data_IF_272355433826
#
_entry.id   IF_272355433826
#
_cell.length_a   1.000
_cell.length_b   1.000
_cell.length_c   1.000
_cell.angle_alpha   90.00
_cell.angle_beta   90.00
_cell.angle_gamma   90.00
#
_symmetry.space_group_name_H-M   'P 1'
#
loop_
_entity.id
_entity.type
_entity.pdbx_description
1 polymer ?
#
# COMPACT_ATOMS: atom_id res chain seq x y z
N UNK A 1 -58.94 36.22 -51.70
CA UNK A 1 -57.93 34.86 -52.30
C UNK A 1 -56.82 34.57 -51.39
N UNK A 2 -56.73 33.99 -50.14
CA UNK A 2 -55.94 33.77 -49.13
C UNK A 2 -55.33 32.51 -49.19
N UNK A 3 -54.14 32.35 -49.54
CA UNK A 3 -53.26 30.92 -49.78
C UNK A 3 -52.63 31.00 -48.06
N UNK A 4 -53.04 29.92 -47.76
CA UNK A 4 -52.56 28.83 -46.70
C UNK A 4 -51.17 28.35 -46.91
N UNK A 5 -50.25 28.77 -46.31
CA UNK A 5 -49.38 28.11 -46.10
C UNK A 5 -49.02 26.65 -45.18
N UNK A 6 -49.09 25.85 -45.53
CA UNK A 6 -48.58 23.95 -44.22
C UNK A 6 -47.06 24.26 -43.96
N UNK A 7 -46.76 24.58 -42.29
CA UNK A 7 -45.73 24.26 -42.54
C UNK A 7 -45.54 22.92 -41.60
N UNK A 8 -44.70 21.73 -42.27
CA UNK A 8 -44.60 20.72 -42.24
C UNK A 8 -42.83 20.94 -41.10
N UNK A 9 -43.16 20.31 -39.82
CA UNK A 9 -42.54 20.10 -38.78
C UNK A 9 -41.59 18.49 -38.73
N UNK A 10 -40.41 18.72 -39.41
CA UNK A 10 -40.16 17.78 -39.45
C UNK A 10 -38.99 17.73 -37.83
N UNK A 11 -39.49 16.03 -37.04
CA UNK A 11 -39.10 16.39 -35.83
C UNK A 11 -37.70 15.56 -36.32
N UNK A 12 -36.27 15.77 -36.43
CA UNK A 12 -35.46 14.63 -36.02
C UNK A 12 -34.81 14.18 -34.49
N UNK A 13 -35.65 12.45 -34.45
CA UNK A 13 -35.46 12.45 -33.00
C UNK A 13 -33.99 12.23 -32.94
N UNK A 14 -33.23 12.77 -32.09
CA UNK A 14 -31.46 12.15 -32.14
C UNK A 14 -31.56 11.32 -31.16
N UNK A 15 -30.96 9.78 -31.77
CA UNK A 15 -30.73 8.45 -30.89
C UNK A 15 -29.64 9.44 -30.09
N UNK A 16 -29.48 9.79 -28.99
CA UNK A 16 -28.67 9.95 -28.36
C UNK A 16 -27.90 8.10 -27.94
N UNK A 17 -26.88 7.85 -28.04
CA UNK A 17 -26.02 6.89 -27.91
C UNK A 17 -25.83 7.24 -26.44
N UNK A 18 -26.40 6.56 -25.53
CA UNK A 18 -25.84 7.12 -24.28
C UNK A 18 -25.04 5.77 -23.68
N UNK A 19 -23.25 6.19 -24.43
CA UNK A 19 -22.19 5.65 -23.67
C UNK A 19 -21.86 6.09 -22.86
N UNK A 20 -22.57 5.36 -21.57
CA UNK A 20 -22.65 4.96 -19.98
C UNK A 20 -21.20 4.00 -19.91
N UNK A 21 -20.38 4.68 -19.95
CA UNK A 21 -19.34 4.13 -19.26
C UNK A 21 -19.36 3.82 -17.50
N UNK A 22 -19.52 2.52 -17.15
CA UNK A 22 -19.73 1.97 -15.91
C UNK A 22 -18.09 2.81 -15.30
N UNK A 23 -18.04 3.81 -14.77
CA UNK A 23 -17.55 4.06 -13.75
C UNK A 23 -17.80 3.26 -12.46
N UNK A 24 -16.43 1.90 -12.49
CA UNK A 24 -16.90 1.26 -11.00
C UNK A 24 -16.58 2.07 -9.82
N UNK A 25 -17.89 2.67 -9.30
CA UNK A 25 -17.31 3.25 -8.15
C UNK A 25 -17.27 2.41 -6.76
N UNK A 26 -15.95 2.93 -6.51
CA UNK A 26 -15.14 2.34 -5.56
C UNK A 26 -16.08 3.43 -4.24
N UNK A 27 -17.13 1.93 -3.94
CA UNK A 27 -17.84 2.97 -2.66
C UNK A 27 -16.97 3.30 -1.24
N UNK A 28 -17.13 4.62 -0.98
CA UNK A 28 -16.28 5.05 0.31
C UNK A 28 -17.40 4.35 1.48
N UNK A 29 -17.19 3.56 2.06
CA UNK A 29 -18.16 2.91 3.09
C UNK A 29 -17.32 3.52 4.58
N UNK A 30 -17.19 4.80 4.80
CA UNK A 30 -17.38 5.09 5.90
C UNK A 30 -15.87 5.05 6.74
N UNK A 31 -15.73 5.36 8.03
CA UNK A 31 -14.75 5.18 8.80
C UNK A 31 -15.20 3.54 9.58
N UNK A 32 -14.25 3.02 9.69
CA UNK A 32 -13.81 1.81 10.73
C UNK A 32 -13.18 2.67 12.06
N UNK A 33 -13.89 2.56 13.30
CA UNK A 33 -13.66 2.89 14.37
C UNK A 33 -12.60 1.76 15.07
N UNK A 34 -11.64 1.86 15.56
CA UNK A 34 -10.61 1.16 16.22
C UNK A 34 -11.08 1.08 17.87
N UNK A 35 -12.01 0.13 18.26
CA UNK A 35 -12.40 -0.03 19.68
C UNK A 35 -11.39 0.51 20.56
N UNK A 36 -10.23 0.39 20.79
CA UNK A 36 -9.51 -0.03 21.98
C UNK A 36 -9.22 1.59 22.44
N UNK A 37 -8.89 2.75 21.18
CA UNK A 37 -8.77 3.99 20.90
C UNK A 37 -9.35 4.94 19.99
N UNK A 38 -10.59 4.85 19.55
CA UNK A 38 -11.43 5.48 19.05
C UNK A 38 -10.95 6.48 17.97
N UNK A 39 -9.95 5.33 17.33
CA UNK A 39 -9.45 5.73 15.94
C UNK A 39 -9.87 5.57 14.41
N UNK A 40 -10.58 6.62 13.96
CA UNK A 40 -11.15 6.51 12.48
C UNK A 40 -9.99 6.01 11.62
N UNK A 41 -10.43 4.80 11.06
CA UNK A 41 -9.40 4.41 9.62
C UNK A 41 -10.42 4.76 8.62
N UNK A 42 -9.47 5.34 7.35
CA UNK A 42 -10.62 5.67 6.33
C UNK A 42 -10.12 4.49 5.68
N UNK A 43 -10.59 3.72 4.66
CA UNK A 43 -10.86 2.84 3.40
C UNK A 43 -11.56 3.14 2.64
N UNK A 44 -10.81 2.54 0.95
CA UNK A 44 -11.54 1.90 0.18
C UNK A 44 -12.07 0.76 0.01
N UNK A 45 -13.37 0.72 -0.22
CA UNK A 45 -13.66 -1.31 -0.85
C UNK A 45 -14.42 -0.72 -1.77
N UNK A 46 -14.50 -2.59 -2.96
CA UNK A 46 -14.52 -2.22 -4.14
C UNK A 46 -16.02 -2.98 -4.01
N UNK A 47 -16.29 -3.46 -3.23
CA UNK A 47 -17.36 -4.40 -2.64
C UNK A 47 -16.68 -6.18 -1.97
N UNK A 48 -18.04 -7.14 -2.63
CA UNK A 48 -17.63 -8.61 -2.32
C UNK A 48 -17.26 -9.52 -2.95
N UNK A 49 -16.03 -10.27 -3.05
CA UNK A 49 -15.54 -11.19 -3.48
C UNK A 49 -15.42 -12.67 -2.07
N UNK A 50 -15.36 -13.58 -2.37
CA UNK A 50 -14.56 -14.70 -1.42
C UNK A 50 -13.19 -14.26 -1.07
N UNK A 51 -12.52 -14.00 -2.08
CA UNK A 51 -10.91 -13.47 -1.81
C UNK A 51 -10.59 -11.83 -1.58
N UNK A 52 -10.26 -11.46 -0.64
CA UNK A 52 -9.61 -9.83 -0.19
C UNK A 52 -8.59 -9.49 -0.51
N UNK A 53 -8.15 -8.59 -1.62
CA UNK A 53 -7.00 -8.12 -1.59
C UNK A 53 -6.83 -6.71 -0.79
N UNK A 54 -6.28 -6.54 0.07
CA UNK A 54 -6.15 -5.96 1.49
C UNK A 54 -4.93 -5.45 1.46
N UNK A 55 -4.44 -3.75 0.49
CA UNK A 55 -3.64 -3.01 0.60
C UNK A 55 -3.09 -2.05 1.68
N UNK A 56 -2.16 -1.91 2.20
CA UNK A 56 -1.53 -1.24 3.01
C UNK A 56 -0.28 -0.27 2.49
N UNK A 57 -0.67 0.99 2.44
CA UNK A 57 0.46 1.72 1.98
C UNK A 57 1.45 1.74 2.50
N UNK A 58 2.70 2.49 2.23
CA UNK A 58 4.18 3.14 2.87
C UNK A 58 4.08 4.27 3.89
N UNK A 59 5.32 4.76 4.65
CA UNK A 59 5.60 5.51 5.27
C UNK A 59 5.17 7.13 4.28
N UNK A 60 4.27 7.78 4.20
CA UNK A 60 3.79 9.85 4.89
C UNK A 60 3.21 9.85 3.36
N UNK A 61 2.99 8.56 2.80
CA UNK A 61 1.51 8.42 1.82
C UNK A 61 0.49 8.19 2.50
N UNK A 62 -0.32 7.54 1.27
CA UNK A 62 -1.68 7.41 1.60
C UNK A 62 -2.43 5.90 0.48
N UNK A 63 -3.97 5.78 1.14
CA UNK A 63 -4.73 4.71 0.24
C UNK A 63 -4.72 5.00 -1.40
N UNK A 64 -4.51 5.77 -1.74
CA UNK A 64 -4.73 6.45 -3.09
C UNK A 64 -3.69 6.29 -3.92
N UNK A 65 -2.75 5.62 -3.53
CA UNK A 65 -1.54 5.18 -4.21
C UNK A 65 -1.76 3.55 -4.80
N UNK A 66 -2.94 2.61 -4.31
CA UNK A 66 -3.32 1.71 -5.04
C UNK A 66 -4.63 1.65 -5.78
N UNK A 67 -5.30 3.27 -5.98
CA UNK A 67 -5.77 3.23 -7.11
C UNK A 67 -5.99 2.22 -8.60
N UNK A 68 -4.45 2.27 -9.09
CA UNK A 68 -4.57 1.81 -10.29
C UNK A 68 -4.69 0.24 -9.47
N UNK A 69 -4.47 -0.35 -8.69
CA UNK A 69 -4.81 -2.00 -8.40
C UNK A 69 -6.20 -2.18 -8.09
N UNK A 70 -6.88 -1.15 -7.35
CA UNK A 70 -8.63 -1.08 -7.26
C UNK A 70 -9.10 -1.24 -7.95
N UNK A 71 -9.14 -0.55 -8.98
CA UNK A 71 -9.61 -0.31 -10.88
C UNK A 71 -9.48 -1.83 -11.48
N UNK A 72 -7.92 -1.80 -11.73
CA UNK A 72 -7.79 -3.84 -12.06
C UNK A 72 -8.50 -4.66 -11.26
N UNK A 73 -7.93 -5.14 -10.12
CA UNK A 73 -8.49 -6.30 -9.21
C UNK A 73 -9.47 -6.04 -8.87
N UNK A 74 -10.12 -5.46 -8.96
CA UNK A 74 -12.04 -4.73 -8.30
C UNK A 74 -13.07 -5.75 -9.29
N UNK A 75 -12.35 -6.03 -10.04
CA UNK A 75 -13.73 -6.72 -11.09
C UNK A 75 -13.92 -8.21 -10.62
N UNK A 76 -12.89 -8.78 -10.02
CA UNK A 76 -12.68 -10.18 -9.84
C UNK A 76 -12.23 -10.25 -8.54
N UNK A 77 -11.73 -9.32 -7.73
CA UNK A 77 -11.51 -9.95 -6.08
C UNK A 77 -12.27 -8.47 -5.25
N UNK A 78 -12.43 -8.93 -3.65
CA UNK A 78 -12.59 -7.16 -3.07
C UNK A 78 -11.27 -6.65 -2.76
N UNK A 79 -11.71 -5.87 -3.24
CA UNK A 79 -10.09 -4.94 -2.99
C UNK A 79 -10.52 -3.89 -1.73
N UNK A 80 -9.68 -3.72 -0.94
CA UNK A 80 -9.45 -2.80 0.05
C UNK A 80 -8.07 -1.94 0.64
N UNK A 81 -8.33 -0.77 0.25
CA UNK A 81 -7.20 -0.22 0.43
C UNK A 81 -7.57 1.15 2.04
N UNK A 82 -6.22 0.72 2.69
CA UNK A 82 -6.87 1.65 3.88
C UNK A 82 -5.64 2.94 4.39
N UNK A 83 -5.97 3.77 4.63
CA UNK A 83 -4.74 4.52 5.71
C UNK A 83 -4.60 4.54 6.80
N UNK A 84 -3.18 4.33 7.13
CA UNK A 84 -2.52 3.84 8.42
C UNK A 84 -3.23 4.83 9.06
N UNK A 85 -3.43 4.98 10.53
CA UNK A 85 -3.48 6.26 11.19
C UNK A 85 -2.49 7.20 11.34
N UNK A 86 -2.54 8.06 11.70
CA UNK A 86 -1.99 9.16 11.40
C UNK A 86 -1.50 9.76 9.86
N UNK A 87 -1.85 9.10 8.70
CA UNK A 87 -1.62 9.18 7.37
C UNK A 87 -2.73 9.38 6.52
N UNK A 88 -3.32 10.15 5.76
CA UNK A 88 -3.70 10.46 4.26
C UNK A 88 -5.25 10.92 5.51
N UNK A 89 -6.41 10.12 5.38
CA UNK A 89 -7.70 10.57 5.83
C UNK A 89 -7.82 10.04 7.38
N UNK A 90 -7.37 9.08 7.43
CA UNK A 90 -7.39 8.42 9.21
C UNK A 90 -7.15 9.62 10.33
N UNK A 91 -7.94 9.07 11.40
CA UNK A 91 -7.37 9.93 12.44
C UNK A 91 -6.11 9.18 12.74
N UNK A 92 -5.82 10.20 14.14
CA UNK A 92 -3.90 10.17 14.93
C UNK A 92 -4.54 10.33 16.24
N UNK A 93 -5.39 9.84 16.92
CA UNK A 93 -5.75 10.13 18.42
C UNK A 93 -4.96 8.80 18.96
N UNK A 94 -3.42 8.70 19.38
CA UNK A 94 -2.07 8.17 19.87
C UNK A 94 -0.95 8.84 19.97
N UNK A 95 -0.16 7.90 21.12
CA UNK A 95 0.89 8.34 21.38
C UNK A 95 1.89 7.37 20.87
N UNK A 96 1.57 6.25 19.87
CA UNK A 96 2.25 4.85 19.88
C UNK A 96 2.49 4.78 18.01
N UNK A 97 3.00 4.62 18.19
CA UNK A 97 3.49 4.55 16.16
C UNK A 97 4.00 3.20 15.44
N UNK A 98 4.27 2.09 15.71
CA UNK A 98 5.01 1.24 15.92
C UNK A 98 4.43 0.21 15.05
N UNK A 99 5.02 -0.60 14.56
CA UNK A 99 4.60 -2.40 13.72
C UNK A 99 3.28 -2.79 14.56
N UNK A 100 3.54 -3.09 15.67
CA UNK A 100 2.78 -3.93 16.66
C UNK A 100 1.03 -3.02 16.99
N UNK A 101 1.49 -1.39 16.73
CA UNK A 101 0.15 -0.66 16.74
C UNK A 101 -0.75 -0.87 15.36
N UNK A 102 0.25 -0.26 14.44
CA UNK A 102 -0.11 -0.61 13.24
C UNK A 102 -0.82 -1.85 12.94
N UNK A 103 -0.25 -3.54 12.93
CA UNK A 103 -0.65 -4.48 12.52
C UNK A 103 -2.49 -4.90 13.57
N UNK A 104 -2.26 -4.12 14.52
CA UNK A 104 -3.60 -4.29 15.36
C UNK A 104 -4.44 -3.57 14.44
N UNK A 105 -3.98 -2.74 14.35
CA UNK A 105 -5.16 -1.30 13.01
C UNK A 105 -6.18 -1.98 12.18
N UNK A 106 -4.55 -2.98 11.21
CA UNK A 106 -5.06 -3.65 10.13
C UNK A 106 -5.77 -5.03 10.55
N UNK A 107 -5.89 -5.49 11.47
CA UNK A 107 -6.34 -6.66 12.08
C UNK A 107 -7.87 -6.44 12.34
N UNK A 108 -8.34 -4.93 12.87
CA UNK A 108 -9.44 -4.37 13.17
C UNK A 108 -9.84 -3.97 11.71
N UNK A 109 -9.79 -4.06 10.83
CA UNK A 109 -9.83 -3.68 9.26
C UNK A 109 -10.98 -5.27 8.63
N UNK A 110 -9.67 -6.19 8.73
CA UNK A 110 -9.84 -7.62 9.07
C UNK A 110 -11.39 -7.77 9.34
N UNK A 111 -11.04 -7.57 10.74
CA UNK A 111 -12.19 -8.38 11.69
C UNK A 111 -13.38 -7.47 11.26
N UNK A 112 -13.51 -6.09 11.32
CA UNK A 112 -14.50 -5.04 11.04
C UNK A 112 -15.25 -4.86 9.90
N UNK A 113 -14.53 -5.56 8.92
CA UNK A 113 -14.81 -5.84 7.17
C UNK A 113 -15.96 -7.32 7.26
N UNK A 114 -15.50 -8.12 8.22
CA UNK A 114 -15.58 -9.43 8.00
C UNK A 114 -14.88 -10.11 7.00
N UNK A 115 -13.20 -10.22 6.78
CA UNK A 115 -12.83 -10.23 5.38
C UNK A 115 -12.57 -11.74 5.94
N UNK A 116 -12.46 -12.35 4.54
CA UNK A 116 -12.26 -13.96 4.34
C UNK A 116 -10.86 -13.67 3.47
N UNK A 117 -10.17 -15.20 3.53
CA UNK A 117 -9.06 -15.53 2.27
C UNK A 117 -8.35 -14.31 2.05
N UNK A 118 -8.01 -13.33 3.04
CA UNK A 118 -6.79 -12.08 2.68
C UNK A 118 -5.88 -12.55 2.24
N UNK A 119 -5.46 -11.75 1.17
CA UNK A 119 -3.67 -11.71 0.52
C UNK A 119 -3.49 -10.13 1.36
N UNK A 120 -2.77 -9.59 1.82
CA UNK A 120 -2.21 -8.70 2.83
C UNK A 120 -1.00 -8.44 1.57
N UNK A 121 -1.18 -6.88 1.20
CA UNK A 121 -0.24 -6.60 0.64
C UNK A 121 0.23 -5.37 0.96
N UNK A 122 1.73 -5.44 1.41
CA UNK A 122 2.16 -4.15 2.26
C UNK A 122 3.37 -3.46 1.98
N UNK A 123 2.86 -1.89 1.45
CA UNK A 123 4.62 -1.71 0.98
C UNK A 123 5.32 -0.91 1.59
N UNK A 124 6.91 -1.00 1.70
CA UNK A 124 7.72 -0.35 2.24
C UNK A 124 7.53 -0.63 3.61
N UNK A 125 7.50 0.36 4.86
CA UNK A 125 7.35 -0.06 5.89
C UNK A 125 5.69 -0.51 6.19
N UNK A 126 5.03 -1.14 5.35
CA UNK A 126 3.87 -2.23 5.16
C UNK A 126 3.99 -3.37 5.22
N UNK A 127 5.55 -3.75 4.94
CA UNK A 127 6.30 -4.90 5.11
C UNK A 127 5.90 -6.19 6.26
N UNK A 128 6.50 -5.49 7.48
CA UNK A 128 6.50 -5.48 8.85
C UNK A 128 5.25 -5.42 8.87
N UNK A 129 4.51 -4.80 9.19
CA UNK A 129 3.28 -4.59 9.67
C UNK A 129 2.02 -5.54 9.05
N UNK A 130 2.12 -5.71 7.82
CA UNK A 130 1.34 -6.79 6.70
C UNK A 130 1.84 -8.39 7.27
N UNK A 131 3.28 -8.54 7.99
CA UNK A 131 3.97 -9.60 8.68
C UNK A 131 3.28 -10.01 9.52
N UNK A 132 3.01 -8.87 10.47
CA UNK A 132 2.57 -9.20 11.87
C UNK A 132 1.02 -9.60 11.78
N UNK A 133 0.40 -8.65 11.08
CA UNK A 133 -1.38 -8.86 10.69
C UNK A 133 -1.33 -10.38 10.56
N UNK A 134 -0.61 -10.75 9.43
CA UNK A 134 -0.53 -12.20 9.04
C UNK A 134 -0.61 -13.20 10.10
N UNK A 135 0.21 -13.01 11.23
CA UNK A 135 0.55 -14.24 12.34
C UNK A 135 -1.01 -14.18 13.22
N UNK A 136 -0.95 -12.87 13.45
CA UNK A 136 -2.46 -12.38 14.53
C UNK A 136 -3.53 -13.31 13.71
N UNK A 137 -3.89 -13.44 12.03
CA UNK A 137 -4.87 -13.71 11.83
C UNK A 137 -4.58 -14.67 10.64
N UNK A 138 -4.30 -16.26 11.24
CA UNK A 138 -3.53 -17.35 10.52
C UNK A 138 -4.90 -17.67 9.48
N UNK A 139 -6.43 -17.63 9.97
CA UNK A 139 -7.02 -18.46 9.33
C UNK A 139 -7.43 -17.80 8.74
N UNK A 140 -7.36 -15.82 8.71
CA UNK A 140 -8.05 -15.13 7.37
C UNK A 140 -7.49 -15.02 6.51
N UNK A 141 -6.00 -14.62 7.02
CA UNK A 141 -4.87 -14.62 5.68
C UNK A 141 -4.37 -15.60 4.91
N UNK A 142 -4.49 -15.82 4.30
CA UNK A 142 -4.14 -16.50 2.81
C UNK A 142 -2.14 -16.57 2.37
N UNK A 143 -2.37 -15.26 2.37
CA UNK A 143 -0.87 -14.47 1.61
C UNK A 143 -0.30 -13.41 2.30
N UNK A 144 0.84 -13.24 2.01
CA UNK A 144 1.35 -11.56 1.94
C UNK A 144 2.61 -11.59 1.19
N UNK A 145 2.24 -10.50 0.60
CA UNK A 145 3.27 -9.85 -0.53
C UNK A 145 3.60 -8.47 -0.19
N UNK A 146 4.79 -8.34 0.11
CA UNK A 146 5.78 -7.04 0.11
C UNK A 146 5.87 -6.44 -0.93
N UNK A 147 5.88 -4.92 -1.36
CA UNK A 147 5.83 -4.04 -2.24
C UNK A 147 6.91 -3.28 -1.97
N UNK A 148 8.31 -3.37 -2.58
CA UNK A 148 9.68 -2.92 -2.45
C UNK A 148 10.07 -2.62 -0.69
N UNK A 149 10.31 -3.94 -0.12
CA UNK A 149 10.52 -4.02 0.94
C UNK A 149 11.29 -4.99 0.60
N UNK A 150 11.94 -5.72 2.62
CA UNK A 150 12.61 -7.11 2.80
C UNK A 150 13.89 -7.30 2.36
N UNK A 151 14.32 -6.23 1.81
CA UNK A 151 15.63 -6.17 1.14
C UNK A 151 16.50 -6.68 1.44
N UNK A 152 17.02 -7.02 2.72
CA UNK A 152 18.23 -7.51 3.83
C UNK A 152 17.32 -8.24 4.93
N UNK A 153 16.48 -9.05 4.96
CA UNK A 153 15.79 -9.63 6.05
C UNK A 153 17.25 -10.57 6.67
N UNK A 154 17.53 -10.67 8.13
CA UNK A 154 18.23 -11.43 9.06
C UNK A 154 19.58 -11.04 8.07
N UNK A 155 19.96 -9.93 7.81
CA UNK A 155 21.34 -9.31 7.57
C UNK A 155 21.77 -8.60 8.70
N UNK A 156 22.98 -8.98 9.28
CA UNK A 156 23.28 -8.19 10.71
C UNK A 156 23.55 -6.69 10.15
N UNK A 157 23.03 -5.59 11.25
CA UNK A 157 22.86 -4.09 11.80
C UNK A 157 24.64 -3.98 12.27
N UNK A 158 25.15 -3.20 11.41
CA UNK A 158 26.13 -3.15 12.12
C UNK A 158 26.14 -1.73 13.07
N UNK A 159 26.95 -1.36 14.06
CA UNK A 159 26.51 -0.27 14.87
C UNK A 159 26.90 1.34 14.15
N UNK A 160 27.68 1.21 13.35
CA UNK A 160 27.63 2.18 12.19
C UNK A 160 26.08 2.40 11.51
N UNK A 161 25.57 1.69 11.57
CA UNK A 161 24.05 1.23 10.46
C UNK A 161 23.24 1.76 11.84
N UNK A 162 23.34 1.56 12.88
CA UNK A 162 22.09 2.10 13.89
C UNK A 162 22.83 3.31 14.32
N UNK A 163 23.77 4.00 14.42
CA UNK A 163 24.17 4.87 14.40
C UNK A 163 24.15 6.33 13.57
N UNK A 164 24.21 5.59 12.24
CA UNK A 164 22.98 6.52 11.11
C UNK A 164 21.57 6.50 11.03
N UNK A 165 20.97 5.22 11.19
CA UNK A 165 19.71 5.61 11.87
C UNK A 165 19.28 6.09 12.74
N UNK A 166 19.84 6.33 13.98
CA UNK A 166 19.65 7.29 14.98
C UNK A 166 19.58 8.46 14.78
N UNK A 167 20.81 9.02 13.81
CA UNK A 167 21.18 10.34 13.10
C UNK A 167 20.73 11.34 12.40
N UNK A 168 19.52 10.09 11.58
CA UNK A 168 18.82 10.37 10.24
C UNK A 168 17.31 10.99 11.22
N UNK A 169 16.94 10.04 12.29
CA UNK A 169 16.00 10.39 13.47
C UNK A 169 15.91 11.73 13.55
N UNK A 170 17.05 12.06 14.43
CA UNK A 170 17.60 13.19 15.19
C UNK A 170 17.28 14.21 14.42
N UNK A 171 17.96 14.16 13.08
CA UNK A 171 17.44 15.32 11.46
C UNK A 171 16.41 15.66 11.98
N UNK A 172 15.57 14.57 11.06
CA UNK A 172 14.40 14.49 10.97
C UNK A 172 13.40 15.56 11.95
N UNK A 173 13.76 14.90 13.22
CA UNK A 173 13.12 15.56 14.77
C UNK A 173 13.05 17.29 14.06
N UNK A 174 14.37 17.65 14.41
CA UNK A 174 14.93 19.14 13.81
C UNK A 174 14.37 20.02 12.42
N UNK A 175 14.13 19.22 11.35
CA UNK A 175 14.01 19.90 10.24
C UNK A 175 13.35 18.68 9.09
N UNK A 176 12.01 18.08 9.40
CA UNK A 176 11.46 17.30 8.80
C UNK A 176 11.38 17.51 7.04
N UNK A 177 10.88 18.44 6.82
CA UNK A 177 10.49 18.49 5.14
C UNK A 177 12.05 18.14 4.40
N UNK A 178 12.87 18.91 5.24
CA UNK A 178 14.34 19.35 4.03
C UNK A 178 14.90 17.80 4.19
N UNK A 179 15.01 16.74 5.52
CA UNK A 179 15.44 15.69 5.97
C UNK A 179 14.74 14.55 4.73
N UNK A 180 13.34 14.86 5.02
CA UNK A 180 12.55 13.77 4.66
C UNK A 180 12.47 13.51 2.94
N UNK A 181 12.52 15.24 2.43
CA UNK A 181 12.56 15.52 0.61
C UNK A 181 13.44 14.78 0.00
N UNK A 182 14.66 15.26 1.12
CA UNK A 182 16.34 14.99 0.71
C UNK A 182 16.32 13.37 0.56
N UNK A 183 15.73 12.35 1.77
CA UNK A 183 15.44 11.30 2.10
C UNK A 183 15.16 10.27 0.34
N UNK A 184 13.95 10.96 0.21
CA UNK A 184 12.81 10.39 -0.64
C UNK A 184 13.79 10.75 -1.87
N UNK A 185 13.62 11.82 -2.12
CA UNK A 185 14.36 12.55 -3.63
C UNK A 185 16.32 11.70 -4.14
N UNK A 186 16.67 11.43 -3.03
CA UNK A 186 17.74 10.53 -3.15
C UNK A 186 17.76 9.26 -3.27
N UNK A 187 16.75 8.11 -2.45
CA UNK A 187 16.86 7.13 -2.04
C UNK A 187 15.55 6.52 -2.69
N UNK A 188 14.56 6.73 -3.04
CA UNK A 188 13.25 6.53 -3.01
C UNK A 188 12.93 7.02 -4.95
N UNK A 189 13.93 7.61 -5.57
CA UNK A 189 12.82 7.68 -7.08
C UNK A 189 14.70 7.25 -7.92
N UNK A 190 13.71 6.63 -8.80
CA UNK A 190 14.68 6.05 -10.23
C UNK A 190 14.87 7.18 -10.78
N UNK A 191 15.44 6.83 -11.70
CA UNK A 191 15.87 8.26 -13.32
C UNK A 191 14.78 7.93 -14.18
N UNK A 192 14.10 7.13 -14.22
CA UNK A 192 12.91 6.93 -15.13
C UNK A 192 11.42 7.57 -14.39
N UNK A 193 11.64 7.48 -12.77
CA UNK A 193 10.43 8.18 -12.09
C UNK A 193 10.25 9.72 -12.86
N UNK A 194 9.07 9.85 -12.87
CA UNK A 194 7.95 10.60 -14.10
C UNK A 194 8.38 11.66 -12.90
N UNK A 195 8.01 13.22 -13.50
CA UNK A 195 8.30 14.28 -12.56
C UNK A 195 6.59 14.81 -11.86
N UNK A 196 5.54 13.82 -12.52
CA UNK A 196 4.39 13.93 -11.51
C UNK A 196 4.18 12.93 -10.50
N UNK A 197 4.73 12.06 -10.58
CA UNK A 197 4.81 11.25 -9.78
C UNK A 197 5.90 11.36 -8.58
N UNK A 198 7.08 12.22 -8.79
CA UNK A 198 7.98 13.13 -7.63
C UNK A 198 7.29 13.95 -7.32
N UNK A 199 6.50 15.08 -8.14
CA UNK A 199 5.81 15.97 -7.37
C UNK A 199 4.39 15.75 -6.81
N UNK A 200 4.42 14.27 -6.73
CA UNK A 200 3.22 13.93 -6.13
C UNK A 200 3.65 13.40 -4.58
N UNK A 201 4.72 12.53 -4.65
CA UNK A 201 5.33 11.90 -3.31
C UNK A 201 5.77 12.87 -2.67
N UNK A 202 6.36 14.19 -2.92
CA UNK A 202 7.34 15.17 -2.27
C UNK A 202 6.01 16.31 -1.76
N UNK A 203 4.58 16.08 -2.06
CA UNK A 203 3.80 16.58 -2.10
C UNK A 203 2.96 16.07 -0.52
N UNK A 204 3.05 14.26 -0.69
CA UNK A 204 2.06 14.21 0.11
C UNK A 204 3.10 13.73 1.48
N UNK A 205 4.69 14.17 1.18
CA UNK A 205 5.65 14.20 2.16
C UNK A 205 5.45 15.73 3.50
N UNK A 206 5.32 16.40 2.45
CA UNK A 206 5.49 17.59 3.05
C UNK A 206 4.10 18.15 4.10
N UNK A 207 2.50 17.49 3.17
CA UNK A 207 1.92 17.39 4.21
C UNK A 207 1.64 16.23 5.23
N UNK A 208 2.93 15.44 5.21
CA UNK A 208 2.60 14.49 6.64
C UNK A 208 2.60 15.47 7.80
N UNK A 209 1.83 14.63 8.86
CA UNK A 209 2.16 14.66 10.28
C UNK A 209 3.56 14.50 10.92
N UNK A 210 4.59 15.63 11.30
CA UNK A 210 5.89 15.09 11.23
C UNK A 210 6.02 14.95 12.29
N UNK A 211 4.83 14.65 13.95
CA UNK A 211 5.15 14.16 14.56
C UNK A 211 5.34 12.49 14.69
N UNK A 212 3.94 11.97 14.46
CA UNK A 212 3.50 10.64 13.57
C UNK A 212 5.10 10.29 12.34
N UNK A 213 4.83 10.79 11.64
CA UNK A 213 6.05 10.43 10.59
C UNK A 213 7.34 9.72 10.66
N UNK A 214 7.50 10.98 12.13
CA UNK A 214 8.96 10.44 12.67
C UNK A 214 8.95 9.67 13.85
N UNK A 215 8.02 9.16 14.66
CA UNK A 215 7.86 8.32 15.02
C UNK A 215 7.90 6.87 14.83
N UNK A 216 6.55 6.66 13.45
CA UNK A 216 6.43 5.56 12.99
C UNK A 216 7.88 5.19 12.33
N UNK A 217 8.51 5.77 11.82
CA UNK A 217 10.19 5.63 11.26
C UNK A 217 10.49 4.85 12.98
N UNK A 218 10.75 6.00 13.84
CA UNK A 218 11.53 5.29 14.90
C UNK A 218 11.08 4.25 16.01
N UNK A 219 9.77 3.94 16.15
CA UNK A 219 9.22 2.86 16.78
C UNK A 219 9.27 1.77 16.17
N UNK A 220 9.13 1.81 14.47
CA UNK A 220 9.06 0.83 13.82
C UNK A 220 10.61 -0.20 13.17
N UNK A 221 11.48 0.26 13.74
CA UNK A 221 13.10 -0.36 13.82
C UNK A 221 12.90 -1.42 14.48
N UNK A 222 12.60 -1.87 15.38
CA UNK A 222 12.80 -2.78 16.10
C UNK A 222 12.15 -4.47 15.81
N UNK A 223 11.87 -5.07 14.41
CA UNK A 223 11.25 -5.68 14.27
C UNK A 223 11.92 -6.88 13.62
N UNK A 224 12.27 -8.14 14.13
CA UNK A 224 12.86 -9.39 13.16
C UNK A 224 12.39 -9.64 12.63
N UNK A 225 12.38 -9.43 11.20
CA UNK A 225 11.64 -9.88 10.05
C UNK A 225 11.61 -11.11 9.95
N UNK A 226 12.95 -11.77 10.31
CA UNK A 226 13.20 -12.95 9.99
C UNK A 226 12.75 -14.12 11.04
N UNK A 227 12.81 -13.41 12.09
CA UNK A 227 12.13 -14.67 13.30
C UNK A 227 10.45 -14.58 13.07
N UNK A 228 9.94 -13.25 12.96
CA UNK A 228 8.65 -13.11 12.08
C UNK A 228 8.01 -14.16 10.99
N UNK A 229 8.96 -13.99 9.79
CA UNK A 229 8.76 -15.12 8.68
C UNK A 229 8.81 -16.10 8.90
N UNK A 230 9.77 -17.06 10.20
CA UNK A 230 9.62 -17.92 10.07
C UNK A 230 8.17 -18.34 11.30
N UNK A 231 7.74 -18.09 11.83
CA UNK A 231 6.97 -17.58 12.66
C UNK A 231 5.39 -17.87 11.89
N UNK A 232 5.46 -17.10 10.77
CA UNK A 232 4.36 -16.71 9.85
C UNK A 232 4.02 -18.07 9.31
N UNK A 233 5.18 -19.06 9.17
CA UNK A 233 5.00 -20.29 8.14
C UNK A 233 4.72 -19.86 6.70
N UNK A 234 4.34 -18.55 5.83
CA UNK A 234 3.80 -18.44 4.79
C UNK A 234 5.09 -18.01 3.93
N UNK A 235 4.54 -18.38 2.65
CA UNK A 235 5.68 -17.86 1.39
C UNK A 235 5.40 -16.59 1.40
N UNK A 236 6.85 -15.77 1.66
CA UNK A 236 6.64 -14.54 1.23
C UNK A 236 6.95 -14.20 -0.31
N UNK A 237 6.29 -13.42 -0.83
CA UNK A 237 5.99 -12.61 -2.26
C UNK A 237 6.78 -11.43 -1.91
N UNK A 238 7.03 -11.12 -3.26
CA UNK A 238 7.96 -9.77 -3.26
C UNK A 238 7.92 -9.00 -4.39
N UNK A 239 7.31 -7.97 -4.64
CA UNK A 239 7.64 -7.19 -5.70
C UNK A 239 8.51 -5.72 -5.63
N UNK A 240 9.43 -6.31 -6.03
CA UNK A 240 10.60 -5.17 -5.49
C UNK A 240 11.04 -4.29 -6.85
N UNK A 241 11.89 -3.22 -6.84
CA UNK A 241 13.27 -2.58 -7.56
C UNK A 241 13.42 -3.34 -8.07
N UNK A 242 14.46 -3.33 -9.28
CA UNK A 242 15.51 -3.95 -9.45
C UNK A 242 17.07 -3.06 -8.84
N UNK A 243 16.43 -1.70 -8.77
CA UNK A 243 17.55 -0.31 -8.69
C UNK A 243 18.41 -1.53 -7.35
N UNK A 244 17.67 -1.26 -6.53
CA UNK A 244 18.04 -1.93 -5.44
C UNK A 244 17.73 -3.46 -5.12
N UNK A 245 18.49 -3.71 -5.28
CA UNK A 245 18.61 -5.33 -5.56
C UNK A 245 18.02 -6.27 -3.61
N UNK A 246 17.04 -6.92 -4.09
CA UNK A 246 17.13 -7.83 -2.34
C UNK A 246 18.03 -8.59 -2.19
N UNK A 247 18.58 -8.73 -0.94
CA UNK A 247 19.51 -9.59 -0.67
C UNK A 247 18.95 -11.29 0.12
N UNK A 248 18.84 -12.10 -0.43
CA UNK A 248 17.75 -13.18 -0.55
C UNK A 248 18.99 -14.11 0.36
N UNK A 249 20.42 -14.04 0.65
CA UNK A 249 21.28 -14.90 1.04
C UNK A 249 20.60 -15.65 2.34
N UNK A 250 20.11 -14.83 3.26
CA UNK A 250 19.80 -14.84 4.56
C UNK A 250 18.31 -15.67 4.77
N UNK A 251 17.20 -15.55 3.82
CA UNK A 251 16.19 -16.25 3.16
C UNK A 251 16.38 -17.60 3.23
N UNK A 252 17.23 -17.37 1.60
CA UNK A 252 17.74 -18.84 1.59
C UNK A 252 18.69 -20.14 2.42
N UNK A 253 19.34 -19.04 3.57
CA UNK A 253 20.09 -19.67 4.75
C UNK A 253 19.56 -20.68 5.54
N UNK A 254 18.02 -19.89 6.07
CA UNK A 254 17.21 -20.53 6.83
C UNK A 254 16.05 -20.54 6.07
N UNK A 255 16.04 -21.30 5.29
CA UNK A 255 14.92 -22.07 4.31
C UNK A 255 13.65 -21.61 4.27
N UNK A 256 13.53 -19.99 4.85
CA UNK A 256 12.25 -19.39 4.43
C UNK A 256 11.77 -18.98 2.91
N UNK A 257 10.62 -19.81 2.57
CA UNK A 257 10.03 -20.29 1.25
C UNK A 257 10.00 -18.79 0.83
N UNK A 258 10.56 -18.30 -0.20
CA UNK A 258 10.13 -17.31 -0.95
C UNK A 258 9.86 -17.16 -2.63
N UNK A 259 9.79 -15.73 -3.46
CA UNK A 259 9.28 -15.67 -4.82
C UNK A 259 9.65 -14.21 -4.59
N UNK A 260 10.95 -13.92 -5.64
CA UNK A 260 10.90 -12.10 -6.08
C UNK A 260 10.70 -11.78 -7.35
N UNK A 261 9.51 -10.84 -7.69
CA UNK A 261 9.68 -10.21 -9.42
C UNK A 261 9.95 -9.13 -9.04
N UNK A 262 11.14 -8.76 -9.68
CA UNK A 262 11.70 -6.99 -10.15
C UNK A 262 10.68 -6.38 -11.18
N UNK A 263 10.10 -5.29 -11.02
CA UNK A 263 9.94 -4.47 -11.90
C UNK A 263 11.19 -3.32 -12.21
N UNK A 264 11.36 -3.05 -13.72
CA UNK A 264 12.77 -3.07 -14.01
C UNK A 264 12.61 -1.45 -14.48
N UNK A 265 13.58 -0.93 -13.40
CA UNK A 265 14.46 0.15 -13.76
C UNK A 265 13.29 1.65 -12.48
N UNK A 266 12.52 1.02 -12.20
CA UNK A 266 11.36 1.88 -11.41
C UNK A 266 11.92 2.41 -10.22
N UNK A 267 11.64 3.87 -9.35
CA UNK A 267 12.15 3.38 -8.11
C UNK A 267 11.24 2.68 -7.38
N UNK A 268 10.59 3.32 -6.15
CA UNK A 268 9.75 3.05 -4.96
C UNK A 268 8.75 2.32 -5.26
N UNK A 269 7.95 3.30 -5.87
CA UNK A 269 6.60 3.09 -6.01
C UNK A 269 5.97 2.32 -7.11
N UNK A 270 6.24 1.45 -7.49
CA UNK A 270 6.25 0.41 -8.67
C UNK A 270 4.86 0.53 -8.92
N UNK A 271 3.71 0.46 -8.21
CA UNK A 271 2.32 0.10 -8.36
C UNK A 271 1.94 1.38 -9.03
N UNK A 272 2.32 2.58 -8.67
CA UNK A 272 2.28 4.06 -9.63
C UNK A 272 3.05 3.99 -11.04
N UNK A 273 4.27 3.87 -10.88
CA UNK A 273 5.31 3.91 -11.69
C UNK A 273 5.18 3.10 -13.10
N UNK A 274 5.03 1.59 -12.73
CA UNK A 274 4.66 0.75 -13.87
C UNK A 274 3.44 -0.14 -13.47
N UNK A 275 2.21 0.47 -13.09
CA UNK A 275 1.13 -0.45 -13.24
C UNK A 275 0.79 -1.42 -13.19
N UNK A 276 0.95 -1.79 -15.37
CA UNK A 276 0.72 -3.29 -15.49
C UNK A 276 1.65 -4.12 -15.28
N UNK A 277 2.67 -3.55 -15.26
CA UNK A 277 3.62 -4.72 -15.16
C UNK A 277 3.76 -5.05 -13.57
N UNK A 278 3.37 -4.27 -12.62
CA UNK A 278 3.22 -4.38 -10.98
C UNK A 278 2.05 -5.56 -11.00
N UNK A 279 0.84 -5.03 -11.31
CA UNK A 279 -0.65 -6.03 -11.88
C UNK A 279 -0.30 -7.59 -12.59
N UNK A 280 0.25 -7.23 -13.16
CA UNK A 280 0.75 -8.77 -14.51
C UNK A 280 1.70 -9.59 -12.87
N UNK A 281 2.55 -9.04 -12.31
CA UNK A 281 3.11 -10.22 -11.56
C UNK A 281 2.13 -10.42 -10.02
N UNK A 282 1.32 -9.19 -9.57
CA UNK A 282 0.72 -9.56 -8.69
C UNK A 282 -0.86 -10.85 -8.64
N UNK A 283 -1.06 -10.76 -10.41
CA UNK A 283 -2.03 -11.66 -10.90
C UNK A 283 -1.23 -12.88 -10.51
N UNK A 284 -0.10 -13.25 -10.93
CA UNK A 284 0.83 -14.88 -10.86
C UNK A 284 0.98 -14.86 -9.76
N UNK A 285 1.10 -14.27 -8.18
CA UNK A 285 1.65 -14.24 -7.08
C UNK A 285 -0.15 -14.36 -6.59
N UNK A 286 -1.06 -14.12 -6.98
CA UNK A 286 -2.14 -14.67 -6.57
C UNK A 286 -3.14 -15.91 -6.93
N UNK A 287 -2.68 -16.49 -8.60
CA UNK A 287 -2.84 -17.47 -8.52
C UNK A 287 -1.79 -18.93 -7.81
N UNK A 288 -0.64 -18.46 -7.71
CA UNK A 288 0.33 -19.34 -6.69
C UNK A 288 -0.63 -19.36 -5.42
N UNK A 289 -0.87 -18.25 -4.67
CA UNK A 289 -1.28 -18.63 -3.25
C UNK A 289 -2.86 -19.20 -3.46
N UNK A 290 -3.58 -19.22 -4.70
CA UNK A 290 -4.95 -20.14 -4.68
C UNK A 290 -4.88 -21.59 -4.85
N UNK A 291 -3.31 -22.40 -5.46
CA UNK A 291 -3.31 -23.35 -5.43
C UNK A 291 -3.35 -24.21 -4.05
#
# INVERSE_FOLDING_TARGET
>A
MKKLFYLAVISIAMLACNNSQRNSSVTNNGPITVHDRDIHIAYTDTGKSDTTLLFVHGWAINKGYWANQAAYFGKRYRVVAIDLPGFGESGKNRDKWGTTEYSSDVDSVIKELNLKKVILVGHSMSGDIVLQSAIDNPDRVIGIVGVDNFKNVGAPQTEADKKGFADAIAAMKKNFKQVANGYVSQMLFSKTTSSEIKKRVLSDVDHADTIVAVAAMEQGNDFDELAKLQQSKKKLYLINSDVNPTNTKYLTAKNIPFQVFYTHGTGHFAMIEVPDEFNGYLDKIIEDIKK
#
